data_IF_544907595419
#
_entry.id   IF_544907595419
#
_cell.length_a   1.000
_cell.length_b   1.000
_cell.length_c   1.000
_cell.angle_alpha   90.00
_cell.angle_beta   90.00
_cell.angle_gamma   90.00
#
_symmetry.space_group_name_H-M   'P 1'
#
loop_
_entity.id
_entity.type
_entity.pdbx_description
1 polymer ?
#
# COMPACT_ATOMS: atom_id res chain seq x y z
N UNK A 1 6.96 -16.89 -9.19
CA UNK A 1 5.92 -16.07 -9.09
C UNK A 1 5.74 -16.02 -10.50
N UNK A 2 4.43 -15.43 -10.45
CA UNK A 2 3.33 -14.95 -11.27
C UNK A 2 3.11 -13.48 -11.93
N UNK A 3 2.74 -13.15 -12.65
CA UNK A 3 2.45 -12.00 -13.13
C UNK A 3 1.17 -11.05 -12.19
N UNK A 4 0.67 -11.98 -11.57
CA UNK A 4 -0.24 -11.07 -10.41
C UNK A 4 0.36 -10.81 -9.19
N UNK A 5 1.66 -12.01 -9.02
CA UNK A 5 2.80 -11.61 -7.79
C UNK A 5 3.61 -10.09 -8.27
N UNK A 6 3.57 -10.01 -9.37
CA UNK A 6 4.22 -8.71 -10.06
C UNK A 6 3.26 -7.51 -9.95
N UNK A 7 1.99 -7.94 -10.35
CA UNK A 7 1.22 -6.49 -10.07
C UNK A 7 0.82 -6.10 -8.55
N UNK A 8 1.01 -7.24 -7.73
CA UNK A 8 0.90 -6.97 -6.26
C UNK A 8 2.13 -6.28 -5.92
N UNK A 9 3.28 -6.18 -6.34
CA UNK A 9 4.67 -5.63 -5.74
C UNK A 9 4.25 -3.83 -6.29
N UNK A 10 3.87 -4.16 -7.46
CA UNK A 10 3.79 -2.55 -7.99
C UNK A 10 2.84 -1.90 -7.45
N UNK A 11 0.96 -2.79 -7.06
CA UNK A 11 0.69 -2.04 -6.51
C UNK A 11 0.22 -1.18 -5.34
N UNK A 12 1.37 -2.74 -4.55
CA UNK A 12 1.87 -2.09 -3.21
C UNK A 12 2.79 -0.30 -2.74
N UNK A 13 3.85 -0.08 -4.10
CA UNK A 13 4.73 0.98 -4.07
C UNK A 13 3.41 1.70 -4.59
N UNK A 14 2.76 1.48 -5.89
CA UNK A 14 1.76 2.73 -6.25
C UNK A 14 1.16 3.36 -4.52
N UNK A 15 0.16 2.57 -4.11
CA UNK A 15 -0.40 2.81 -2.97
C UNK A 15 0.52 3.67 -1.67
N UNK A 16 1.52 3.02 -1.59
CA UNK A 16 2.54 3.62 -0.91
C UNK A 16 3.46 5.16 -0.56
N UNK A 17 3.42 5.24 -2.06
CA UNK A 17 4.44 5.72 -2.41
C UNK A 17 3.52 7.25 -3.12
N UNK A 18 2.97 6.97 -3.98
CA UNK A 18 2.22 8.04 -4.80
C UNK A 18 2.88 8.57 -5.24
N UNK A 19 4.33 8.32 -5.80
CA UNK A 19 5.31 8.55 -7.20
C UNK A 19 5.49 7.41 -8.51
N UNK A 20 4.91 7.94 -8.81
CA UNK A 20 5.20 6.45 -10.52
C UNK A 20 6.32 6.12 -10.49
N UNK A 21 7.34 7.22 -10.36
CA UNK A 21 8.69 6.77 -11.02
C UNK A 21 9.35 5.71 -9.35
N UNK A 22 9.14 6.41 -8.48
CA UNK A 22 9.60 5.78 -7.43
C UNK A 22 8.81 4.57 -7.40
N UNK A 23 7.87 4.38 -7.57
CA UNK A 23 6.99 2.46 -7.67
C UNK A 23 7.69 1.99 -7.96
N UNK A 24 8.02 2.30 -9.52
CA UNK A 24 8.66 1.56 -10.55
C UNK A 24 9.84 0.56 -10.16
N UNK A 25 10.90 2.10 -9.46
CA UNK A 25 12.54 1.11 -9.20
C UNK A 25 11.93 0.84 -7.81
N UNK A 26 10.87 1.24 -7.18
CA UNK A 26 11.37 0.15 -5.87
C UNK A 26 10.44 -1.22 -5.76
N UNK A 27 9.55 -1.23 -7.23
CA UNK A 27 8.79 -2.51 -7.45
C UNK A 27 10.30 -3.92 -7.86
N UNK A 28 10.67 -3.05 -8.79
CA UNK A 28 11.59 -3.46 -9.47
C UNK A 28 12.87 -4.38 -8.53
N UNK A 29 13.12 -3.49 -7.12
CA UNK A 29 14.02 -4.11 -6.03
C UNK A 29 13.10 -4.81 -5.28
N UNK A 30 11.99 -4.81 -5.20
CA UNK A 30 11.36 -5.62 -4.30
C UNK A 30 11.43 -6.91 -5.10
N UNK A 31 10.98 -6.94 -6.51
CA UNK A 31 10.79 -8.60 -7.03
C UNK A 31 11.78 -9.34 -7.16
N UNK A 32 13.08 -8.35 -7.61
CA UNK A 32 14.54 -8.99 -7.77
C UNK A 32 14.88 -9.79 -6.19
N UNK A 33 14.23 -9.07 -4.73
CA UNK A 33 14.45 -9.25 -3.75
C UNK A 33 13.67 -10.16 -3.06
N UNK A 34 12.06 -10.77 -3.35
CA UNK A 34 11.13 -11.77 -3.48
C UNK A 34 12.16 -12.55 -4.55
N UNK A 35 12.49 -12.78 -5.66
CA UNK A 35 12.66 -13.91 -6.39
C UNK A 35 13.93 -14.08 -5.40
N UNK A 36 14.80 -13.87 -4.94
CA UNK A 36 15.97 -14.10 -4.25
C UNK A 36 15.57 -14.58 -2.76
N UNK A 37 14.10 -14.36 -2.17
CA UNK A 37 14.05 -15.29 -1.40
C UNK A 37 13.41 -16.72 -1.64
N UNK A 38 12.65 -16.51 -2.72
CA UNK A 38 12.25 -18.16 -3.39
C UNK A 38 12.96 -18.61 -3.63
N UNK A 39 14.54 -18.14 -4.68
CA UNK A 39 15.31 -18.98 -4.62
C UNK A 39 16.09 -19.91 -3.35
N UNK A 40 16.54 -18.90 -2.44
CA UNK A 40 16.76 -19.82 -0.75
C UNK A 40 16.01 -20.26 -0.38
N UNK A 41 14.75 -19.89 -0.65
CA UNK A 41 13.80 -21.32 -0.12
C UNK A 41 12.16 -20.99 -0.80
N UNK A 42 12.11 -22.49 -1.86
CA UNK A 42 11.54 -22.53 -2.62
C UNK A 42 10.01 -22.86 -2.04
N UNK A 43 10.14 -23.40 -1.04
CA UNK A 43 8.72 -23.83 -0.30
C UNK A 43 7.93 -22.68 0.28
N UNK A 44 8.23 -21.37 0.32
CA UNK A 44 7.75 -20.15 1.36
C UNK A 44 7.01 -19.35 0.17
N UNK A 45 5.64 -19.07 0.74
CA UNK A 45 4.73 -18.84 -0.33
C UNK A 45 5.31 -17.50 -0.56
N UNK A 46 4.55 -17.34 -1.63
CA UNK A 46 4.91 -15.70 -2.61
C UNK A 46 4.36 -14.88 -1.96
N UNK A 47 3.16 -14.73 -1.29
CA UNK A 47 2.67 -13.49 -0.30
C UNK A 47 3.21 -13.39 0.52
N UNK A 48 3.84 -14.38 1.65
CA UNK A 48 4.94 -14.22 2.91
C UNK A 48 6.12 -13.80 1.70
N UNK A 49 6.64 -14.15 0.79
CA UNK A 49 7.77 -13.12 0.30
C UNK A 49 7.16 -12.18 0.03
N UNK A 50 6.89 -11.70 -0.65
CA UNK A 50 5.97 -10.54 -1.21
C UNK A 50 6.23 -9.33 0.73
N UNK A 51 5.48 -9.80 1.42
CA UNK A 51 5.57 -9.26 2.51
C UNK A 51 6.49 -8.69 3.02
N UNK A 52 7.50 -9.33 3.08
CA UNK A 52 8.46 -9.18 3.57
C UNK A 52 9.69 -8.70 2.69
N UNK A 53 9.46 -9.05 1.44
CA UNK A 53 10.22 -7.95 0.26
C UNK A 53 10.02 -6.38 0.50
N UNK A 54 8.45 -6.21 0.04
CA UNK A 54 7.60 -4.63 -0.26
C UNK A 54 8.53 -3.85 1.04
N UNK A 55 8.15 -4.58 2.45
CA UNK A 55 8.52 -4.28 3.73
C UNK A 55 9.97 -3.86 3.61
N UNK A 56 11.08 -4.49 3.35
CA UNK A 56 12.19 -4.94 3.15
C UNK A 56 12.59 -3.08 2.28
N UNK A 57 12.13 -3.33 1.34
CA UNK A 57 12.41 -1.63 0.20
C UNK A 57 11.56 -0.67 0.79
N UNK A 58 10.52 -0.90 0.65
CA UNK A 58 9.89 0.51 1.96
C UNK A 58 10.65 0.64 2.70
N UNK A 59 11.67 0.54 3.97
CA UNK A 59 12.04 1.06 4.87
C UNK A 59 13.12 1.80 4.35
N UNK A 60 13.79 1.42 2.93
CA UNK A 60 14.87 1.73 2.30
C UNK A 60 14.26 3.12 1.51
N UNK A 61 13.34 3.42 0.85
CA UNK A 61 12.68 4.68 0.00
C UNK A 61 11.61 5.20 1.18
N UNK A 62 11.56 4.55 2.15
CA UNK A 62 10.20 5.86 2.95
C UNK A 62 11.34 7.06 3.49
N UNK A 63 12.46 7.17 3.90
CA UNK A 63 12.86 8.35 4.07
C UNK A 63 13.50 9.00 2.80
N UNK A 64 13.02 9.03 1.43
CA UNK A 64 12.93 9.69 0.23
C UNK A 64 11.57 10.28 0.15
N UNK A 65 10.65 10.06 0.76
CA UNK A 65 9.34 10.26 0.28
C UNK A 65 8.70 11.29 1.40
N UNK A 66 8.05 12.08 0.93
CA UNK A 66 6.90 13.39 1.84
C UNK A 66 5.62 12.49 2.02
N UNK A 67 5.44 12.00 2.63
CA UNK A 67 4.19 11.37 2.77
C UNK A 67 3.11 12.14 2.51
N UNK A 68 1.89 11.74 1.45
CA UNK A 68 1.10 12.54 1.49
C UNK A 68 1.10 13.68 0.67
N UNK A 69 2.25 14.31 0.25
CA UNK A 69 2.35 14.77 -0.86
C UNK A 69 2.86 13.85 -2.60
N UNK A 70 1.33 13.77 -2.85
CA UNK A 70 1.97 13.05 -4.45
C UNK A 70 2.76 13.79 -5.10
N UNK A 71 3.98 13.44 -5.71
CA UNK A 71 4.43 14.52 -7.04
C UNK A 71 3.42 14.24 -7.85
N UNK A 72 2.42 15.20 -8.32
CA UNK A 72 1.85 15.17 -9.21
C UNK A 72 2.30 15.95 -10.63
N UNK A 73 3.23 16.63 -10.76
CA UNK A 73 3.34 16.76 -11.30
C UNK A 73 3.40 15.84 -13.07
N UNK A 74 3.64 16.74 -14.17
CA UNK A 74 3.31 15.78 -15.42
C UNK A 74 4.09 14.84 -15.79
N UNK A 75 5.22 15.23 -15.16
CA UNK A 75 6.41 14.17 -15.19
C UNK A 75 6.63 13.14 -14.43
N UNK A 76 5.32 13.10 -13.68
CA UNK A 76 5.48 12.07 -12.51
C UNK A 76 4.46 10.59 -12.81
N UNK A 77 4.20 10.58 -14.02
CA UNK A 77 3.51 9.63 -14.19
C UNK A 77 2.08 9.81 -14.30
N UNK A 78 1.38 10.19 -12.89
CA UNK A 78 0.31 9.49 -12.20
C UNK A 78 -0.59 9.98 -12.68
N UNK A 79 -1.52 9.16 -13.64
CA UNK A 79 -2.43 9.36 -14.32
C UNK A 79 -3.79 8.80 -13.29
N UNK A 80 -4.57 9.36 -12.50
CA UNK A 80 -5.37 9.12 -12.07
C UNK A 80 -6.89 9.56 -12.84
N UNK A 81 -7.66 8.57 -13.17
CA UNK A 81 -8.98 8.90 -13.60
C UNK A 81 -9.54 9.85 -13.15
N UNK A 82 -10.46 10.86 -13.63
CA UNK A 82 -10.87 11.89 -13.48
C UNK A 82 -12.09 11.62 -12.26
N UNK A 83 -12.45 10.29 -12.09
CA UNK A 83 -13.83 9.76 -11.40
C UNK A 83 -13.26 9.34 -9.76
N UNK A 84 -11.88 9.35 -9.48
CA UNK A 84 -11.25 8.91 -8.94
C UNK A 84 -10.81 9.54 -7.72
N UNK A 85 -12.11 9.94 -6.61
CA UNK A 85 -11.28 10.97 -5.59
C UNK A 85 -9.87 10.33 -4.42
N UNK A 86 -8.73 10.66 -4.82
CA UNK A 86 -7.84 9.76 -3.95
C UNK A 86 -7.86 10.50 -2.81
N UNK A 87 -8.23 12.02 -2.29
CA UNK A 87 -8.70 12.48 -1.26
C UNK A 87 -8.42 12.07 0.00
N UNK A 88 -9.60 11.08 0.49
CA UNK A 88 -9.24 10.64 1.77
C UNK A 88 -7.98 9.59 1.59
N UNK A 89 -7.42 9.09 0.37
CA UNK A 89 -6.29 8.32 0.07
C UNK A 89 -4.96 8.76 1.31
N UNK A 90 -5.07 10.26 0.18
CA UNK A 90 -3.69 10.63 0.29
C UNK A 90 -3.59 11.35 2.05
N UNK A 91 -5.06 11.86 2.17
CA UNK A 91 -5.08 12.28 3.85
C UNK A 91 -4.61 11.17 5.09
N UNK A 92 -5.42 10.18 4.31
CA UNK A 92 -4.92 8.67 5.10
C UNK A 92 -3.51 8.94 5.24
N UNK A 93 -2.69 8.40 4.55
CA UNK A 93 -1.35 8.39 4.40
C UNK A 93 -0.62 9.35 4.91
N UNK A 94 -0.97 10.63 5.31
CA UNK A 94 -0.29 11.84 5.83
C UNK A 94 -0.36 11.40 7.10
N UNK A 95 -1.61 11.03 7.66
CA UNK A 95 -2.26 11.23 9.60
C UNK A 95 -1.63 9.19 9.60
N UNK A 96 -1.63 8.58 9.07
CA UNK A 96 -1.83 7.17 9.07
C UNK A 96 -0.12 6.93 10.02
N UNK A 97 -0.18 5.70 10.75
CA UNK A 97 1.64 5.29 10.98
C UNK A 97 1.89 4.42 9.80
N UNK A 98 3.35 4.43 9.45
CA UNK A 98 3.55 3.49 8.62
C UNK A 98 2.85 1.97 8.58
N UNK A 99 2.93 1.82 9.80
CA UNK A 99 2.18 0.05 10.00
C UNK A 99 0.98 0.50 9.35
N UNK A 100 0.33 1.19 10.16
CA UNK A 100 -1.12 1.41 9.62
C UNK A 100 -1.14 1.51 8.05
N UNK A 101 -0.57 2.45 7.47
CA UNK A 101 -0.63 1.84 5.83
C UNK A 101 -0.40 0.64 5.27
N UNK A 102 0.66 0.58 5.62
CA UNK A 102 1.51 -0.83 5.34
C UNK A 102 0.36 -2.13 5.16
N UNK A 103 -0.48 -2.29 6.38
CA UNK A 103 -1.26 -3.38 6.96
C UNK A 103 -2.60 -3.25 6.18
N UNK A 104 -3.07 -1.70 5.69
CA UNK A 104 -4.10 -1.19 5.35
C UNK A 104 -3.79 -2.06 3.18
N UNK A 105 -2.89 -1.87 3.08
CA UNK A 105 -2.06 -2.30 1.60
C UNK A 105 -2.14 -3.59 1.47
N UNK A 106 -1.61 -4.12 2.46
CA UNK A 106 -1.20 -5.86 2.00
C UNK A 106 -2.96 -6.50 2.13
N UNK A 107 -3.69 -5.66 3.55
CA UNK A 107 -4.84 -7.03 3.52
C UNK A 107 -5.94 -6.40 2.95
N UNK A 108 -6.02 -4.98 2.64
CA UNK A 108 -7.31 -4.72 2.05
C UNK A 108 -7.44 -4.63 -0.17
N UNK A 109 -6.06 -4.54 -0.04
CA UNK A 109 -5.58 -3.44 -1.37
C UNK A 109 -4.90 -5.32 -1.69
N UNK A 110 -3.84 -5.93 -1.64
CA UNK A 110 -3.83 -7.07 -2.07
C UNK A 110 -4.31 -8.20 -1.41
N UNK A 111 -4.87 -8.41 -0.86
CA UNK A 111 -6.06 -9.56 -0.25
C UNK A 111 -5.16 -10.63 -0.02
N UNK A 112 -3.94 -10.06 0.98
CA UNK A 112 -3.03 -11.11 1.81
C UNK A 112 -3.42 -11.31 3.16
N UNK A 113 -3.60 -12.70 3.30
CA UNK A 113 -4.36 -13.29 4.20
C UNK A 113 -3.51 -13.00 5.88
N UNK A 114 -4.20 -12.52 7.00
CA UNK A 114 -3.41 -11.96 8.60
C UNK A 114 -2.21 -12.94 8.60
N UNK A 115 -2.31 -14.11 8.63
CA UNK A 115 -1.29 -15.74 8.74
C UNK A 115 -0.16 -15.13 7.78
N UNK A 116 -0.45 -14.93 6.37
CA UNK A 116 0.85 -14.44 5.71
C UNK A 116 1.69 -13.18 5.44
N UNK A 117 0.78 -12.10 6.28
CA UNK A 117 1.49 -11.12 6.80
C UNK A 117 2.11 -11.10 7.47
N UNK A 118 1.60 -11.66 9.26
CA UNK A 118 2.08 -12.04 10.10
C UNK A 118 3.72 -12.84 10.06
N UNK A 119 4.15 -13.86 9.07
CA UNK A 119 4.70 -14.73 8.40
C UNK A 119 5.75 -13.39 8.35
N UNK A 120 5.71 -12.73 7.37
CA UNK A 120 6.34 -11.89 6.40
C UNK A 120 6.94 -11.60 7.48
N UNK A 121 6.08 -10.77 8.54
CA UNK A 121 7.11 -9.72 8.63
C UNK A 121 7.48 -10.11 10.40
N UNK A 122 7.04 -11.78 10.87
CA UNK A 122 7.69 -11.83 12.18
C UNK A 122 6.80 -11.33 13.22
N UNK A 123 5.39 -10.58 13.37
CA UNK A 123 4.70 -10.58 14.38
C UNK A 123 3.42 -11.51 14.54
N UNK A 124 2.97 -11.29 15.41
CA UNK A 124 1.71 -11.95 15.83
C UNK A 124 0.18 -11.54 14.64
N UNK A 125 -0.98 -12.49 14.33
CA UNK A 125 -1.97 -11.96 13.66
C UNK A 125 -2.63 -11.26 14.64
N UNK A 126 -2.92 -11.01 16.16
CA UNK A 126 -3.43 -10.15 17.12
C UNK A 126 -2.93 -8.67 16.85
N UNK A 127 -1.73 -8.48 16.31
CA UNK A 127 -0.95 -7.20 15.68
C UNK A 127 -1.41 -6.51 14.75
N UNK A 128 -1.48 -7.39 13.94
CA UNK A 128 -2.00 -7.35 11.99
C UNK A 128 -3.55 -6.56 12.32
N UNK A 129 -4.39 -7.66 12.95
CA UNK A 129 -5.82 -7.35 13.02
C UNK A 129 -5.84 -5.93 13.89
N UNK A 130 -5.26 -5.66 15.39
CA UNK A 130 -4.63 -4.49 15.72
C UNK A 130 -4.76 -3.67 14.66
N UNK A 131 -3.37 -3.24 14.09
CA UNK A 131 -3.02 -1.93 13.25
C UNK A 131 -4.15 -1.91 12.27
N UNK A 132 -5.13 -3.14 11.72
CA UNK A 132 -5.69 -2.75 10.85
C UNK A 132 -7.51 -2.27 11.04
N UNK A 133 -7.71 -2.89 11.88
CA UNK A 133 -8.82 -1.99 12.55
C UNK A 133 -8.85 -0.12 12.89
N UNK A 134 -7.41 -0.02 13.83
CA UNK A 134 -6.98 1.29 13.67
C UNK A 134 -7.06 1.99 12.32
N UNK A 135 -6.35 1.60 11.64
CA UNK A 135 -6.09 2.02 9.89
C UNK A 135 -7.40 2.15 9.57
N UNK A 136 -8.40 1.24 9.44
CA UNK A 136 -9.83 1.45 8.83
C UNK A 136 -10.52 2.19 9.60
N UNK A 137 -10.51 2.39 10.83
CA UNK A 137 -11.27 3.07 11.47
C UNK A 137 -10.94 5.20 10.95
N UNK A 138 -9.55 5.09 11.10
CA UNK A 138 -8.74 6.34 10.60
C UNK A 138 -9.75 6.58 9.04
N UNK A 139 -9.39 5.73 8.39
CA UNK A 139 -9.79 6.08 6.75
C UNK A 139 -11.26 6.15 6.58
N UNK A 140 -11.95 5.56 7.40
CA UNK A 140 -13.69 5.58 7.50
C UNK A 140 -13.72 6.90 7.97
N UNK A 141 -13.22 7.66 8.82
CA UNK A 141 -13.62 8.82 9.42
C UNK A 141 -13.28 10.14 7.95
N UNK A 142 -12.16 9.83 7.49
CA UNK A 142 -12.11 10.41 6.20
C UNK A 142 -13.03 10.70 4.85
N UNK A 143 -13.91 9.62 4.60
CA UNK A 143 -14.98 9.17 3.78
C UNK A 143 -16.08 9.76 4.18
N UNK A 144 -16.33 9.80 5.37
CA UNK A 144 -17.83 10.20 5.74
C UNK A 144 -17.93 11.34 5.28
N UNK A 145 -17.11 12.54 5.06
CA UNK A 145 -17.05 14.04 4.39
C UNK A 145 -17.09 13.63 3.00
N UNK A 146 -17.23 12.86 2.51
CA UNK A 146 -17.09 12.43 0.25
C UNK A 146 -18.13 12.25 0.45
N UNK A 147 -19.35 11.34 1.14
CA UNK A 147 -20.65 10.76 0.80
C UNK A 147 -21.47 12.50 1.04
N UNK A 148 -21.06 13.18 1.68
CA UNK A 148 -22.47 13.88 2.02
C UNK A 148 -22.28 14.98 1.09
N UNK A 149 -21.57 15.18 -0.25
CA UNK A 149 -21.02 16.64 -1.65
C UNK A 149 -21.97 15.50 -2.18
N UNK A 150 -22.08 14.32 -2.28
CA UNK A 150 -22.69 13.71 -3.29
C UNK A 150 -24.46 13.96 -3.38
N UNK A 151 -24.92 14.14 -2.00
CA UNK A 151 -26.19 14.18 -1.99
C UNK A 151 -26.50 15.77 -2.00
N UNK A 152 -25.51 16.62 -2.05
CA UNK A 152 -25.74 18.38 -1.81
C UNK A 152 -26.12 19.24 -3.03
N UNK A 153 -26.31 18.86 -4.28
CA UNK A 153 -26.00 19.50 -5.43
C UNK A 153 -27.84 18.84 -6.01
N UNK A 154 -29.04 18.75 -5.49
CA UNK A 154 -30.36 18.49 -5.60
C UNK A 154 -31.08 19.39 -5.05
N UNK A 155 -30.90 20.32 -5.03
CA UNK A 155 -31.68 21.44 -4.34
C UNK A 155 -31.04 23.02 -4.11
N UNK A 156 -31.96 23.54 -5.39
CA UNK A 156 -32.39 24.89 -5.43
C UNK A 156 -32.27 25.69 -6.97
#
# INVERSE_FOLDING_TARGET
MTEADVQSIALFFYFSLLDDQKAIEASSQALALCRARKARNPDLKNSVAIVAATKTVWDKFKVRVSRGRPNTTVESGWLIPDAVDLGPWREFQKSASEDELLTVIWSKILKISDDDISAGLGITQGTIRYRLGRALRKLGSMTQGVSKLKHGSAGK
#
